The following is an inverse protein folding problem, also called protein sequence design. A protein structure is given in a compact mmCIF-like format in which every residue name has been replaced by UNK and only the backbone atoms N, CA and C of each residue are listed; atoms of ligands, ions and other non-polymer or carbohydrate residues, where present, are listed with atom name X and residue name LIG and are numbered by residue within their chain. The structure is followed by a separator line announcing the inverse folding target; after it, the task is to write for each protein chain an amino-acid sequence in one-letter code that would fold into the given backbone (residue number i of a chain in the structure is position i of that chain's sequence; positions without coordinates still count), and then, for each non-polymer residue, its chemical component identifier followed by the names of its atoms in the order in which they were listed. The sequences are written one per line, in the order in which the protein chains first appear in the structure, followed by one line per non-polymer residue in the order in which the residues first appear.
data_IF_056440330326
#
_entry.id   IF_056440330326
#
_cell.length_a   1.000
_cell.length_b   1.000
_cell.length_c   1.000
_cell.angle_alpha   90.00
_cell.angle_beta   90.00
_cell.angle_gamma   90.00
#
_symmetry.space_group_name_H-M   'P 1'
#
loop_
_entity.id
_entity.type
_entity.pdbx_description
1 polymer ?
#
# COMPACT_ATOMS: atom_id res chain seq x y z
N UNK A 1 3.19 -2.74 -15.20
CA UNK A 1 3.14 -4.22 -14.47
C UNK A 1 4.75 -4.93 -14.94
N UNK A 2 5.21 -5.24 -13.95
CA UNK A 2 6.00 -5.85 -13.69
C UNK A 2 5.99 -7.49 -13.95
N UNK A 3 6.54 -8.41 -14.88
CA UNK A 3 5.65 -9.79 -14.62
C UNK A 3 6.19 -10.61 -13.69
N UNK A 4 5.55 -11.15 -13.37
CA UNK A 4 6.01 -12.64 -11.72
C UNK A 4 7.39 -13.41 -12.61
N UNK A 5 7.42 -14.25 -12.02
CA UNK A 5 9.38 -14.72 -12.19
C UNK A 5 8.65 -15.64 -13.03
N UNK A 6 7.44 -16.26 -13.37
CA UNK A 6 6.95 -17.37 -14.19
C UNK A 6 6.61 -16.96 -15.35
N UNK A 7 6.46 -15.50 -15.96
CA UNK A 7 5.41 -14.39 -16.87
C UNK A 7 4.26 -14.25 -16.16
N UNK A 8 3.67 -14.66 -15.08
CA UNK A 8 2.21 -14.06 -14.69
C UNK A 8 2.11 -12.68 -14.84
N UNK A 9 0.79 -12.56 -15.33
CA UNK A 9 0.26 -10.86 -16.05
C UNK A 9 -0.40 -10.45 -14.62
N UNK A 10 -0.84 -11.30 -13.60
CA UNK A 10 -1.67 -11.03 -12.46
C UNK A 10 -1.18 -11.17 -11.54
N UNK A 11 -1.86 -10.59 -10.57
CA UNK A 11 -1.43 -10.62 -8.79
C UNK A 11 -2.53 -10.02 -8.00
N UNK A 12 -2.78 -10.43 -7.33
CA UNK A 12 -3.37 -9.71 -5.97
C UNK A 12 -2.66 -9.83 -4.74
N UNK A 13 -2.90 -8.72 -3.96
CA UNK A 13 -2.18 -8.63 -2.25
C UNK A 13 -2.85 -9.45 -1.28
N UNK A 14 -1.90 -10.29 -0.75
CA UNK A 14 -3.12 -11.01 0.07
C UNK A 14 -2.29 -10.41 1.55
N UNK A 15 -3.75 -10.17 2.95
CA UNK A 15 -3.58 -9.33 3.72
C UNK A 15 -3.39 -10.28 4.37
N UNK A 16 -2.48 -9.58 5.93
CA UNK A 16 -1.72 -10.64 6.99
C UNK A 16 -2.24 -9.71 8.46
N UNK A 17 -1.74 -10.56 9.36
CA UNK A 17 -2.28 -9.96 10.95
C UNK A 17 -1.15 -10.48 11.57
N UNK A 18 -1.73 -9.72 12.84
CA UNK A 18 -0.46 -10.36 14.12
C UNK A 18 0.71 -9.60 13.62
N UNK A 19 1.10 -8.23 13.14
CA UNK A 19 2.23 -7.76 12.52
C UNK A 19 3.27 -8.75 11.54
N UNK A 20 2.24 -9.38 10.38
CA UNK A 20 2.72 -9.97 9.32
C UNK A 20 2.87 -11.54 9.52
N UNK A 21 2.22 -11.93 10.73
CA UNK A 21 2.92 -13.62 11.00
C UNK A 21 1.53 -14.34 10.66
N UNK A 22 0.54 -13.82 10.11
CA UNK A 22 -0.60 -14.40 9.98
C UNK A 22 -1.17 -14.28 8.52
N UNK A 23 -1.12 -14.81 7.97
CA UNK A 23 -1.33 -14.74 6.37
C UNK A 23 -2.74 -15.31 6.28
N UNK A 24 -3.73 -14.56 5.57
CA UNK A 24 -5.52 -15.13 5.20
C UNK A 24 -5.70 -15.08 3.61
N UNK A 25 -6.34 -16.16 3.61
CA UNK A 25 -6.76 -16.57 2.18
C UNK A 25 -7.89 -15.34 1.53
N UNK A 26 -7.12 -14.24 1.53
CA UNK A 26 -8.45 -12.66 1.91
C UNK A 26 -6.90 -11.75 1.14
N UNK A 27 -7.37 -10.87 -0.36
CA UNK A 27 -7.12 -10.52 -0.61
C UNK A 27 -7.27 -8.76 -0.07
N UNK A 28 -6.26 -7.54 -0.50
CA UNK A 28 -6.27 -6.06 0.24
C UNK A 28 -7.45 -5.82 -0.47
N UNK A 29 -8.10 -5.87 -1.42
CA UNK A 29 -9.03 -5.64 -2.56
C UNK A 29 -10.20 -5.26 -1.91
N UNK A 30 -10.53 -6.97 -1.51
CA UNK A 30 -11.94 -7.19 -0.99
C UNK A 30 -11.79 -6.74 0.46
N UNK A 31 -10.45 -6.79 1.23
CA UNK A 31 -10.52 -6.44 2.27
C UNK A 31 -11.12 -4.44 2.99
N UNK A 32 -10.65 -3.74 1.87
CA UNK A 32 -10.54 -2.61 1.86
C UNK A 32 -11.90 -2.51 1.46
N UNK A 33 -12.46 -2.81 1.03
CA UNK A 33 -13.96 -2.61 0.57
C UNK A 33 -14.89 -3.49 1.14
N UNK A 34 -14.36 -4.24 2.00
CA UNK A 34 -15.95 -4.74 3.34
C UNK A 34 -15.77 -3.29 4.22
N UNK A 35 -14.21 -3.59 5.07
CA UNK A 35 -14.27 -2.20 5.88
C UNK A 35 -14.76 -0.64 5.50
N UNK A 36 -14.85 -0.41 4.13
CA UNK A 36 -15.64 0.71 3.80
C UNK A 36 -16.83 0.50 3.50
N UNK A 37 -17.68 -0.73 3.19
CA UNK A 37 -18.88 -1.02 3.44
C UNK A 37 -19.63 -1.24 4.94
N UNK A 38 -18.17 -1.49 5.79
CA UNK A 38 -18.79 -1.52 7.52
C UNK A 38 -18.44 -0.60 8.25
N UNK A 39 -18.37 0.69 7.46
CA UNK A 39 -17.75 2.33 7.50
C UNK A 39 -16.63 2.73 8.45
N UNK A 40 -15.85 1.96 7.66
CA UNK A 40 -14.54 2.87 8.03
C UNK A 40 -14.42 4.09 7.10
N UNK A 41 -13.45 5.35 8.29
CA UNK A 41 -13.88 6.62 6.89
C UNK A 41 -12.23 6.63 6.63
N UNK A 42 -11.43 6.01 6.66
CA UNK A 42 -9.98 5.98 5.83
C UNK A 42 -9.23 4.50 6.10
N UNK A 43 -8.82 4.05 5.07
CA UNK A 43 -7.16 3.19 4.71
C UNK A 43 -6.06 3.27 5.22
N UNK A 44 -5.38 3.18 6.01
CA UNK A 44 -3.51 3.07 5.97
C UNK A 44 -3.77 2.05 5.50
N UNK A 45 -2.69 1.94 4.12
CA UNK A 45 -2.06 1.01 3.31
C UNK A 45 -0.79 1.02 3.35
N UNK A 46 -0.62 -0.21 4.05
CA UNK A 46 0.81 -0.02 4.51
C UNK A 46 1.58 -1.35 3.39
N UNK A 47 2.50 -1.47 2.86
CA UNK A 47 3.10 -2.49 1.70
C UNK A 47 4.32 -3.33 3.09
N UNK A 48 3.86 -4.40 2.74
CA UNK A 48 4.79 -4.99 3.89
C UNK A 48 6.67 -5.34 3.23
N UNK A 49 6.96 -5.44 2.13
CA UNK A 49 7.34 -5.58 1.14
C UNK A 49 8.13 -4.63 0.76
N UNK A 50 7.62 -3.44 1.20
CA UNK A 50 8.43 -2.01 0.91
C UNK A 50 8.83 -1.87 2.56
N UNK A 51 8.28 -2.23 3.67
CA UNK A 51 8.65 -2.26 4.93
C UNK A 51 10.12 -1.49 4.88
N UNK A 52 10.55 -1.02 5.74
CA UNK A 52 12.43 -0.31 5.94
C UNK A 52 12.47 -0.77 4.58
N UNK A 53 12.31 -0.35 3.39
CA UNK A 53 13.13 -0.94 2.53
C UNK A 53 13.81 0.96 1.89
N UNK A 54 13.00 1.77 2.30
CA UNK A 54 13.68 3.13 1.72
C UNK A 54 13.27 3.19 0.47
N UNK A 55 12.95 2.48 -0.74
CA UNK A 55 12.67 2.60 -2.19
C UNK A 55 11.57 3.00 -2.78
N UNK A 56 10.76 3.76 -1.98
CA UNK A 56 9.51 4.21 -2.63
C UNK A 56 8.28 3.40 -1.99
N UNK A 57 7.48 3.83 -2.43
CA UNK A 57 5.98 3.03 -2.30
C UNK A 57 5.44 2.13 -3.18
N UNK A 58 4.43 1.72 -3.16
CA UNK A 58 4.29 0.79 -4.25
C UNK A 58 2.75 1.28 -4.94
N UNK A 59 3.07 1.61 -6.14
CA UNK A 59 2.16 2.16 -7.34
C UNK A 59 1.37 1.59 -7.35
N UNK A 60 1.44 0.31 -7.89
CA UNK A 60 0.60 -0.82 -8.03
C UNK A 60 -0.73 -1.09 -7.34
N UNK A 61 -0.03 -1.09 -5.97
CA UNK A 61 -1.14 -1.44 -4.67
C UNK A 61 -2.00 0.01 -4.67
N UNK A 62 -0.97 0.92 -4.26
CA UNK A 62 -2.25 2.30 -4.17
C UNK A 62 -3.53 2.19 -5.14
N UNK A 63 -2.44 2.27 -6.28
CA UNK A 63 -3.96 2.57 -7.89
C UNK A 63 -4.61 1.34 -7.68
N UNK A 64 -4.79 0.10 -7.46
CA UNK A 64 -5.53 -0.80 -6.83
C UNK A 64 -6.99 -0.52 -5.97
N UNK A 65 -6.24 -0.52 -4.67
CA UNK A 65 -6.61 -0.24 -3.51
C UNK A 65 -7.41 1.48 -3.91
N UNK A 66 -6.68 2.65 -4.67
CA UNK A 66 -7.83 4.06 -4.95
C UNK A 66 -8.61 3.61 -5.70
N UNK A 67 -8.35 2.24 -6.71
CA UNK A 67 -9.82 1.66 -7.65
C UNK A 67 -11.03 1.15 -6.80
N UNK A 68 -11.11 0.60 -5.77
CA UNK A 68 -11.87 -0.22 -4.99
C UNK A 68 -12.59 0.51 -4.00
N UNK A 69 -12.25 2.06 -3.28
CA UNK A 69 -12.90 1.80 -2.30
C UNK A 69 -12.96 3.66 -2.26
N UNK A 70 -14.06 4.21 -1.98
CA UNK A 70 -14.40 6.03 -2.53
C UNK A 70 -13.57 6.84 -0.96
N UNK A 71 -13.15 6.07 0.08
CA UNK A 71 -13.09 6.64 1.07
C UNK A 71 -11.14 6.93 1.33
N UNK A 72 -10.48 8.00 1.94
CA UNK A 72 -9.40 8.26 1.67
C UNK A 72 -8.27 7.16 1.79
N UNK A 73 -6.95 7.13 1.32
CA UNK A 73 -5.85 6.17 1.75
C UNK A 73 -4.81 6.80 1.65
N UNK A 74 -4.00 6.62 2.72
CA UNK A 74 -3.29 7.13 3.24
C UNK A 74 -1.74 5.80 2.42
N UNK A 75 -1.40 6.09 1.74
CA UNK A 75 0.20 5.57 1.16
C UNK A 75 1.26 5.16 2.58
N UNK A 76 1.62 3.98 3.37
CA UNK A 76 2.53 3.67 4.02
C UNK A 76 2.97 3.00 3.90
N UNK A 77 4.93 3.33 4.37
CA UNK A 77 5.97 1.90 4.13
C UNK A 77 6.53 2.12 2.66
N UNK A 78 7.82 2.36 2.76
CA UNK A 78 8.75 2.23 1.49
C UNK A 78 9.54 3.87 1.33
N UNK A 79 9.14 4.78 2.05
CA UNK A 79 9.34 6.23 2.31
C UNK A 79 10.99 6.47 2.88
N UNK A 80 11.83 7.07 1.65
CA UNK A 80 13.29 7.35 2.35
C UNK A 80 13.74 8.51 2.60
N UNK A 81 12.92 9.13 1.65
CA UNK A 81 13.58 10.27 0.71
C UNK A 81 12.37 11.72 0.51
N UNK A 82 11.97 12.85 0.46
CA UNK A 82 11.26 13.62 0.50
C UNK A 82 10.82 13.08 -1.37
N UNK A 83 11.61 12.81 -2.33
CA UNK A 83 11.36 12.54 -3.58
C UNK A 83 10.16 11.01 -3.59
N UNK A 84 10.31 10.12 -2.84
CA UNK A 84 9.35 9.41 -2.67
C UNK A 84 7.81 9.94 -2.55
N UNK A 85 7.49 10.95 -2.05
CA UNK A 85 6.69 11.59 -1.85
C UNK A 85 5.92 12.23 -3.02
N UNK A 86 6.88 13.02 -3.51
CA UNK A 86 6.65 13.74 -4.75
C UNK A 86 5.97 12.60 -5.75
N UNK A 87 6.83 11.61 -6.06
CA UNK A 87 6.30 10.13 -6.86
C UNK A 87 5.40 10.02 -6.27
N UNK A 88 4.99 9.23 -5.22
CA UNK A 88 3.39 8.66 -4.77
C UNK A 88 2.48 10.02 -5.28
N UNK A 89 2.17 10.94 -5.13
CA UNK A 89 1.22 12.10 -5.70
C UNK A 89 1.13 12.08 -7.12
N UNK A 90 2.30 12.29 -7.60
CA UNK A 90 2.46 12.25 -8.96
C UNK A 90 1.49 11.29 -9.89
N UNK A 91 2.43 9.87 -9.25
CA UNK A 91 1.98 8.53 -10.13
C UNK A 91 0.78 8.00 -9.32
N UNK A 92 -0.13 8.10 -8.24
CA UNK A 92 -1.18 7.44 -7.95
C UNK A 92 -1.60 8.62 -7.62
N UNK A 93 -3.50 8.71 -7.12
CA UNK A 93 -4.07 9.39 -6.33
C UNK A 93 -4.80 9.06 -5.07
N UNK A 94 -3.71 8.71 -4.41
CA UNK A 94 -3.70 9.07 -2.88
C UNK A 94 -3.95 10.37 -2.30
N UNK A 95 -4.57 9.91 -1.36
CA UNK A 95 -4.83 11.14 -0.73
C UNK A 95 -3.89 11.59 0.71
N UNK A 96 -3.35 10.88 0.76
CA UNK A 96 -2.19 11.12 2.01
C UNK A 96 -0.98 10.40 1.83
N UNK A 97 0.61 10.71 2.44
CA UNK A 97 1.68 9.69 2.42
C UNK A 97 2.17 9.84 3.67
N UNK A 98 2.32 8.85 4.21
CA UNK A 98 3.43 8.23 5.65
C UNK A 98 4.49 8.30 6.05
N UNK A 99 5.18 8.64 6.07
CA UNK A 99 6.92 7.83 6.64
C UNK A 99 6.88 8.04 8.03
N UNK A 100 7.74 6.76 8.32
CA UNK A 100 8.30 6.93 10.01
C UNK A 100 9.94 6.78 10.00
N UNK A 101 10.76 6.24 9.21
CA UNK A 101 11.82 5.85 8.80
C UNK A 101 13.20 6.77 8.64
N UNK A 102 12.60 7.66 7.68
CA UNK A 102 13.08 8.82 6.96
C UNK A 102 13.76 9.64 7.94
N UNK A 103 13.13 9.82 9.00
CA UNK A 103 13.12 11.10 10.19
C UNK A 103 14.03 10.57 11.41
N UNK A 104 14.80 9.24 11.23
CA UNK A 104 15.71 8.66 12.27
C UNK A 104 16.85 8.28 12.26
N UNK A 105 17.36 9.15 10.53
CA UNK A 105 18.70 8.95 10.21
C UNK A 105 19.94 10.00 11.47
N UNK A 106 20.62 9.73 12.31
CA UNK A 106 21.25 10.35 13.04
C UNK A 106 22.44 11.25 12.29
#
# INVERSE_FOLDING_TARGET
KIPGPNGEKYCYYQVTSQGGRKTHELGAYELCQACEKLGAGEILLNCIDKDGSNSGYDFELISQIKGAVSIPVIASSGAGNPEHFEQVFKNTTVDAALGAGMENTP
#
